data_IF_904132125526
#
_entry.id   IF_904132125526
#
_cell.length_a   1.000
_cell.length_b   1.000
_cell.length_c   1.000
_cell.angle_alpha   90.00
_cell.angle_beta   90.00
_cell.angle_gamma   90.00
#
_symmetry.space_group_name_H-M   'P 1'
#
loop_
_entity.id
_entity.type
_entity.pdbx_description
1 polymer ?
#
# COMPACT_ATOMS: atom_id res chain seq x y z
N UNK A 1 -19.11 -18.73 -0.66
CA UNK A 1 -17.87 -17.79 -0.70
C UNK A 1 -17.50 -17.59 0.91
N UNK A 2 -17.63 -18.21 2.14
CA UNK A 2 -17.17 -17.97 3.39
C UNK A 2 -15.95 -18.65 4.18
N UNK A 3 -15.59 -19.30 3.52
CA UNK A 3 -14.61 -20.61 3.74
C UNK A 3 -13.06 -19.89 4.27
N UNK A 4 -12.76 -18.68 3.83
CA UNK A 4 -11.59 -17.58 3.69
C UNK A 4 -11.66 -17.42 5.16
N UNK A 5 -12.42 -16.70 5.41
CA UNK A 5 -12.85 -15.94 6.66
C UNK A 5 -12.52 -16.38 7.90
N UNK A 6 -13.37 -17.69 8.13
CA UNK A 6 -13.51 -18.69 9.28
C UNK A 6 -11.92 -18.65 10.09
N UNK A 7 -11.00 -18.74 9.41
CA UNK A 7 -9.64 -19.23 10.08
C UNK A 7 -8.74 -18.19 11.07
N UNK A 8 -9.16 -17.01 11.02
CA UNK A 8 -8.71 -15.64 11.32
C UNK A 8 -9.11 -15.38 12.33
N UNK A 9 -9.79 -15.72 13.30
CA UNK A 9 -10.57 -14.65 14.75
C UNK A 9 -10.35 -15.80 15.92
N UNK A 10 -9.34 -16.58 15.71
CA UNK A 10 -8.87 -17.77 17.16
C UNK A 10 -8.02 -17.53 18.11
N UNK A 11 -7.07 -16.64 18.38
CA UNK A 11 -6.39 -16.02 19.89
C UNK A 11 -6.32 -14.76 19.79
N UNK A 12 -5.69 -14.24 20.66
CA UNK A 12 -5.31 -13.32 21.74
C UNK A 12 -3.34 -12.67 21.77
N UNK A 13 -3.14 -11.78 21.08
CA UNK A 13 -1.61 -11.77 21.48
C UNK A 13 -1.34 -10.17 21.31
N UNK A 14 0.17 -9.90 21.86
CA UNK A 14 0.83 -8.55 21.94
C UNK A 14 2.36 -9.00 20.97
N UNK A 15 2.32 -7.81 20.75
CA UNK A 15 3.71 -7.81 19.58
C UNK A 15 4.50 -6.59 19.43
N UNK A 16 5.65 -6.69 18.15
CA UNK A 16 6.60 -6.41 17.93
C UNK A 16 6.41 -5.94 16.19
N UNK A 17 6.82 -5.27 15.33
CA UNK A 17 6.41 -4.20 14.22
C UNK A 17 6.66 -4.25 13.03
N UNK A 18 5.92 -4.08 11.79
CA UNK A 18 6.44 -4.31 10.56
C UNK A 18 5.36 -4.10 9.41
N UNK A 19 5.83 -2.76 8.90
CA UNK A 19 5.03 -2.27 7.58
C UNK A 19 5.23 -2.50 6.24
N UNK A 20 4.85 -3.70 5.72
CA UNK A 20 4.66 -3.50 3.97
C UNK A 20 3.26 -3.36 3.64
N UNK A 21 2.70 -3.72 2.03
CA UNK A 21 4.23 -3.11 1.74
C UNK A 21 2.80 -2.18 0.60
N UNK A 22 3.70 -1.06 0.14
CA UNK A 22 2.93 0.08 -0.62
C UNK A 22 2.51 -0.22 -1.82
N UNK A 23 0.83 0.27 -1.85
CA UNK A 23 0.15 -0.08 -3.01
C UNK A 23 1.19 0.98 -4.45
N UNK A 24 1.68 0.26 -5.76
CA UNK A 24 1.64 1.03 -6.85
C UNK A 24 0.08 1.11 -7.39
N UNK A 25 -0.51 1.98 -6.83
CA UNK A 25 -1.67 2.75 -7.60
C UNK A 25 -1.99 3.21 -9.46
N UNK A 26 -2.55 2.83 -10.14
CA UNK A 26 -2.29 3.07 -11.44
C UNK A 26 -3.23 4.67 -11.22
N UNK A 27 -3.02 5.77 -11.17
CA UNK A 27 -4.09 6.64 -10.91
C UNK A 27 -4.55 6.46 -11.96
N UNK A 28 -4.57 6.35 -13.26
CA UNK A 28 -6.20 6.12 -14.54
C UNK A 28 -6.76 5.13 -13.75
N UNK A 29 -6.53 4.41 -13.08
CA UNK A 29 -7.88 3.38 -12.62
C UNK A 29 -8.74 4.27 -11.12
N UNK A 30 -8.05 4.92 -10.51
CA UNK A 30 -8.56 5.79 -9.72
C UNK A 30 -9.15 6.99 -10.08
N UNK A 31 -8.95 7.41 -11.47
CA UNK A 31 -9.04 8.89 -12.20
C UNK A 31 -10.44 8.31 -13.05
N UNK A 32 -11.66 8.96 -12.50
CA UNK A 32 -12.53 8.63 -13.78
C UNK A 32 -12.65 10.14 -14.35
N UNK A 33 -13.11 10.18 -15.85
CA UNK A 33 -12.83 11.28 -16.60
C UNK A 33 -13.44 12.03 -16.39
N UNK A 34 -13.76 13.02 -15.56
CA UNK A 34 -15.08 14.11 -14.94
C UNK A 34 -14.85 15.52 -16.15
N UNK A 35 -16.02 15.43 -17.00
CA UNK A 35 -16.19 16.66 -17.62
C UNK A 35 -16.03 16.19 -18.81
N UNK A 36 -16.66 16.75 -19.76
CA UNK A 36 -16.93 16.45 -21.53
C UNK A 36 -15.48 16.78 -22.03
N UNK A 37 -15.49 16.33 -23.38
CA UNK A 37 -14.21 16.56 -24.28
C UNK A 37 -13.92 17.63 -24.60
N UNK A 38 -14.44 18.65 -24.33
CA UNK A 38 -14.69 20.31 -24.88
C UNK A 38 -13.88 21.25 -23.28
N UNK A 39 -13.44 20.47 -22.39
CA UNK A 39 -12.73 20.77 -21.00
C UNK A 39 -11.75 21.14 -21.27
N UNK A 40 -10.92 22.21 -20.59
CA UNK A 40 -9.11 22.71 -20.59
C UNK A 40 -8.28 21.22 -21.17
N UNK A 41 -7.48 21.52 -21.50
CA UNK A 41 -6.30 20.45 -21.76
C UNK A 41 -5.83 19.75 -20.68
N UNK A 42 -4.94 20.80 -20.04
CA UNK A 42 -4.68 20.89 -18.71
C UNK A 42 -5.75 20.46 -17.30
N UNK A 43 -5.94 19.80 -17.00
CA UNK A 43 -6.84 19.81 -15.59
C UNK A 43 -6.12 19.62 -14.78
N UNK A 44 -6.47 20.55 -13.38
CA UNK A 44 -5.68 20.34 -11.91
C UNK A 44 -7.13 19.84 -11.34
N UNK A 45 -6.44 18.39 -11.03
CA UNK A 45 -7.70 17.46 -9.95
C UNK A 45 -7.05 18.08 -9.04
N UNK A 46 -7.80 18.99 -8.03
CA UNK A 46 -7.59 19.30 -6.47
C UNK A 46 -8.44 17.54 -5.96
N UNK A 47 -8.23 16.81 -5.91
CA UNK A 47 -8.49 15.93 -5.51
C UNK A 47 -7.96 15.47 -4.09
N UNK A 48 -8.46 15.60 -3.22
CA UNK A 48 -8.09 14.98 -1.81
C UNK A 48 -8.40 13.61 -2.07
N UNK A 49 -7.43 12.38 -2.38
CA UNK A 49 -7.41 11.41 -2.01
C UNK A 49 -7.12 11.32 -0.61
N UNK A 50 -7.44 10.61 0.65
CA UNK A 50 -7.23 10.02 1.91
C UNK A 50 -7.49 8.75 2.07
N UNK A 51 -6.82 8.03 2.21
CA UNK A 51 -6.95 6.52 2.52
C UNK A 51 -6.45 6.47 4.09
N UNK A 52 -7.16 6.11 5.20
CA UNK A 52 -6.90 5.64 6.53
C UNK A 52 -7.42 4.30 6.31
N UNK A 53 -6.03 3.64 7.32
CA UNK A 53 -6.25 2.00 7.64
C UNK A 53 -5.79 1.44 8.81
N UNK A 54 -6.62 0.41 9.33
CA UNK A 54 -5.83 -0.06 9.93
C UNK A 54 -5.32 -1.59 9.78
N UNK A 55 -4.59 -1.79 10.01
CA UNK A 55 -3.72 -3.52 9.78
C UNK A 55 -3.35 -4.18 11.21
N UNK A 56 -4.08 -5.41 10.76
CA UNK A 56 -3.64 -6.13 12.48
C UNK A 56 -2.60 -7.47 11.90
N UNK A 57 -1.54 -7.85 12.20
CA UNK A 57 -0.02 -8.01 12.11
C UNK A 57 0.21 -9.14 13.18
N UNK A 58 -0.36 -10.80 12.40
CA UNK A 58 0.24 -11.79 13.55
C UNK A 58 1.47 -12.46 13.31
N UNK A 59 2.47 -12.70 13.93
CA UNK A 59 3.59 -13.09 13.67
C UNK A 59 3.74 -14.93 13.85
N UNK A 60 4.07 -15.60 12.75
CA UNK A 60 3.79 -16.89 13.29
C UNK A 60 4.73 -17.92 13.80
N UNK A 61 5.63 -17.10 14.70
CA UNK A 61 5.95 -17.88 15.86
C UNK A 61 6.39 -16.66 16.91
N UNK A 62 6.13 -16.21 16.73
CA UNK A 62 5.74 -15.13 17.96
C UNK A 62 4.77 -15.31 19.28
N UNK A 63 4.04 -15.52 18.60
CA UNK A 63 2.46 -15.83 19.52
C UNK A 63 2.44 -14.45 19.70
N UNK A 64 2.24 -13.57 19.17
CA UNK A 64 2.03 -11.88 19.24
C UNK A 64 1.88 -11.15 18.47
N UNK A 65 0.62 -10.56 18.14
CA UNK A 65 -0.38 -9.71 16.87
C UNK A 65 0.30 -8.09 17.66
N UNK A 66 0.12 -7.76 16.37
CA UNK A 66 0.08 -5.94 16.59
C UNK A 66 -0.79 -5.40 15.26
N UNK A 67 -1.01 -3.86 15.62
CA UNK A 67 -1.80 -3.30 14.44
C UNK A 67 -0.68 -1.73 13.97
N UNK A 68 -0.93 -1.36 12.77
CA UNK A 68 -0.62 -0.33 12.07
C UNK A 68 -1.86 0.99 11.81
N UNK A 69 -1.46 2.26 11.70
CA UNK A 69 -3.00 2.90 11.59
C UNK A 69 -1.95 4.45 10.14
N UNK A 70 -2.40 3.79 9.32
CA UNK A 70 -1.91 4.44 8.12
C UNK A 70 -2.62 5.70 7.67
N UNK A 71 -2.25 6.88 7.74
CA UNK A 71 -2.65 7.92 6.50
C UNK A 71 -2.05 8.29 5.52
N UNK A 72 -2.04 7.90 4.21
CA UNK A 72 -1.97 8.34 3.04
C UNK A 72 -2.48 9.36 2.41
N UNK A 73 -2.08 10.31 1.61
CA UNK A 73 -2.58 11.59 0.73
C UNK A 73 -2.33 11.88 -0.32
N UNK A 74 -2.89 11.94 -0.95
CA UNK A 74 -2.58 12.63 -2.48
C UNK A 74 -2.86 13.91 -2.91
N UNK A 75 -2.02 15.50 -2.60
CA UNK A 75 -2.18 16.74 -2.75
C UNK A 75 -2.86 17.62 -4.22
N UNK A 76 -2.38 16.50 -5.09
CA UNK A 76 -2.53 17.46 -6.44
C UNK A 76 -2.86 16.19 -7.62
N UNK A 77 -3.91 15.94 -8.59
CA UNK A 77 -3.50 15.08 -9.58
C UNK A 77 -3.62 15.98 -10.95
N UNK A 78 -2.01 16.17 -11.73
CA UNK A 78 -2.14 17.18 -13.07
C UNK A 78 -2.47 15.74 -13.82
N UNK A 79 -4.12 15.93 -14.62
CA UNK A 79 -4.06 15.31 -15.90
C UNK A 79 -4.27 16.23 -17.37
N UNK A 80 -3.32 15.63 -18.04
CA UNK A 80 -2.93 16.13 -19.57
C UNK A 80 -4.24 15.46 -20.32
N UNK A 81 -5.39 16.00 -21.07
CA UNK A 81 -6.20 15.05 -22.14
C UNK A 81 -6.52 13.92 -21.86
N UNK A 82 -7.14 14.02 -20.72
CA UNK A 82 -7.22 11.95 -19.79
C UNK A 82 -6.76 10.95 -20.46
N UNK A 83 -5.42 11.19 -20.76
CA UNK A 83 -4.41 10.65 -21.46
C UNK A 83 -3.20 10.86 -20.56
N UNK A 84 -2.50 11.53 -19.86
CA UNK A 84 -1.15 11.79 -18.74
C UNK A 84 -2.06 12.10 -17.42
N UNK A 85 -1.43 11.08 -16.27
CA UNK A 85 -1.89 11.81 -14.88
C UNK A 85 -0.29 11.46 -14.78
N UNK A 86 -0.27 12.86 -13.55
CA UNK A 86 0.96 12.82 -13.09
C UNK A 86 0.41 13.24 -11.43
N UNK A 87 0.53 11.95 -10.22
CA UNK A 87 0.65 12.59 -9.08
C UNK A 87 1.40 12.69 -7.97
N UNK A 88 1.41 13.20 -7.40
CA UNK A 88 2.69 13.24 -5.81
C UNK A 88 1.64 12.93 -4.73
N UNK A 89 2.46 11.83 -4.11
CA UNK A 89 1.89 10.86 -3.20
C UNK A 89 2.45 11.07 -1.93
N UNK A 90 2.09 11.08 -0.57
CA UNK A 90 2.61 11.24 0.32
C UNK A 90 1.83 10.20 1.29
N UNK A 91 2.69 9.27 2.52
CA UNK A 91 1.74 8.53 3.63
C UNK A 91 2.43 8.80 4.78
N UNK A 92 1.99 8.79 6.21
CA UNK A 92 2.56 8.95 7.65
C UNK A 92 1.46 7.37 8.06
N UNK A 93 2.72 6.67 8.10
CA UNK A 93 2.22 5.28 9.16
C UNK A 93 2.72 5.19 10.59
N UNK A 94 1.91 4.97 11.31
CA UNK A 94 2.09 4.95 12.50
C UNK A 94 1.99 3.37 13.14
N UNK A 95 3.33 2.97 13.59
CA UNK A 95 3.50 1.53 13.51
C UNK A 95 3.28 1.56 15.35
N UNK A 96 2.13 0.63 15.59
CA UNK A 96 1.90 1.20 16.86
C UNK A 96 1.20 -0.65 17.94
N UNK A 97 1.92 -1.04 18.94
CA UNK A 97 1.58 -2.40 19.50
C UNK A 97 1.94 -2.23 21.31
N UNK A 98 1.89 -2.96 22.02
CA UNK A 98 1.84 -3.25 23.05
C UNK A 98 2.86 -2.74 23.69
N UNK A 99 3.36 -2.11 24.79
CA UNK A 99 3.96 -1.97 25.95
C UNK A 99 5.05 -3.70 26.04
N UNK A 100 6.23 -3.21 26.00
CA UNK A 100 7.37 -4.66 26.18
C UNK A 100 7.16 -5.51 28.17
N UNK A 101 7.35 -6.61 27.88
CA UNK A 101 7.53 -7.15 29.15
C UNK A 101 8.09 -6.08 30.10
N UNK A 102 9.27 -5.58 29.74
CA UNK A 102 10.51 -4.55 30.14
C UNK A 102 10.80 -3.09 29.80
N UNK A 103 8.90 -2.94 29.61
CA UNK A 103 8.66 -1.19 29.44
C UNK A 103 7.73 -1.23 30.51
N UNK A 104 7.61 0.26 30.98
CA UNK A 104 6.51 0.75 31.55
C UNK A 104 5.38 0.87 30.62
N UNK A 105 4.13 0.88 30.97
CA UNK A 105 2.73 1.70 29.84
C UNK A 105 2.75 3.29 30.66
N UNK A 106 3.08 3.90 29.31
CA UNK A 106 2.98 5.56 29.49
C UNK A 106 1.06 5.98 30.13
N UNK A 107 0.31 4.79 29.06
CA UNK A 107 -1.35 4.89 29.83
C UNK A 107 -1.80 3.87 29.99
N UNK A 108 -2.74 3.33 30.42
CA UNK A 108 -4.33 2.43 31.20
C UNK A 108 -4.15 1.60 29.40
N UNK A 109 -4.08 2.00 27.96
CA UNK A 109 -4.16 1.59 26.63
C UNK A 109 -3.07 0.28 27.03
N UNK A 110 -2.16 0.43 27.51
CA UNK A 110 -0.75 -0.59 27.47
C UNK A 110 -0.34 -0.70 25.67
N UNK A 111 -0.81 0.72 25.05
CA UNK A 111 0.52 0.27 23.78
C UNK A 111 1.15 2.13 23.59
N UNK A 112 2.26 1.28 22.75
CA UNK A 112 2.90 1.89 22.45
C UNK A 112 3.39 2.35 21.08
N UNK A 113 3.53 3.60 20.67
CA UNK A 113 4.02 4.06 19.32
C UNK A 113 5.35 3.31 18.71
N UNK A 114 5.78 2.63 18.61
CA UNK A 114 6.83 1.55 17.91
C UNK A 114 7.83 2.38 17.23
N UNK A 115 7.21 2.78 16.07
CA UNK A 115 7.91 3.80 15.08
C UNK A 115 7.17 4.40 14.30
N UNK A 116 7.76 4.96 13.17
CA UNK A 116 7.11 6.16 12.16
C UNK A 116 7.28 5.58 11.16
N UNK A 117 6.73 5.46 10.14
CA UNK A 117 7.15 5.42 8.70
C UNK A 117 6.59 6.54 7.72
N UNK A 118 7.73 7.05 7.10
CA UNK A 118 6.82 8.22 6.40
C UNK A 118 6.76 7.32 4.64
N UNK A 119 6.06 7.78 4.01
CA UNK A 119 6.18 7.47 2.37
C UNK A 119 5.99 9.00 1.41
N UNK A 120 6.86 9.18 0.50
CA UNK A 120 6.42 10.01 -0.38
C UNK A 120 7.57 9.50 -2.20
N UNK A 121 6.40 10.29 -2.91
CA UNK A 121 6.86 9.97 -4.02
C UNK A 121 5.75 10.82 -5.43
N UNK A 122 6.42 10.44 -6.31
CA UNK A 122 5.07 11.09 -7.55
C UNK A 122 5.28 9.53 -8.74
N UNK A 123 4.44 9.82 -9.15
CA UNK A 123 3.61 8.69 -9.94
C UNK A 123 3.00 9.06 -11.31
N UNK A 124 3.15 8.78 -12.43
CA UNK A 124 3.11 9.04 -13.61
C UNK A 124 2.34 7.90 -14.65
N UNK A 125 1.05 7.85 -14.93
CA UNK A 125 0.69 7.24 -16.26
C UNK A 125 -0.44 7.65 -17.27
N UNK A 126 0.59 6.88 -18.19
CA UNK A 126 -0.13 7.26 -19.86
C UNK A 126 -1.04 6.06 -20.66
N UNK A 127 -1.79 6.72 -20.91
CA UNK A 127 -3.06 5.96 -21.81
C UNK A 127 -2.97 5.52 -22.83
N UNK A 128 -2.44 4.72 -23.24
CA UNK A 128 -2.49 4.57 -24.68
C UNK A 128 -2.71 3.27 -25.63
N UNK A 129 -3.09 2.97 -26.55
CA UNK A 129 -3.80 2.18 -27.62
C UNK A 129 -3.62 0.40 -27.06
N UNK A 130 -2.59 0.35 -26.16
CA UNK A 130 -2.28 -0.75 -26.21
C UNK A 130 -1.88 -1.53 -24.41
N UNK A 131 -2.98 -0.05 -23.72
CA UNK A 131 -2.99 -0.30 -22.27
C UNK A 131 -2.39 1.06 -21.53
N UNK A 132 -2.52 0.95 -20.22
CA UNK A 132 -1.87 2.23 -19.14
C UNK A 132 -0.60 1.78 -18.77
N UNK A 133 0.29 2.72 -19.86
CA UNK A 133 1.54 2.26 -18.55
C UNK A 133 1.46 3.26 -17.43
N UNK A 134 2.21 2.71 -16.28
CA UNK A 134 2.53 3.17 -15.23
C UNK A 134 4.17 3.76 -14.76
N UNK A 135 4.28 4.25 -14.24
CA UNK A 135 5.94 5.07 -13.97
C UNK A 135 6.33 5.99 -12.73
N UNK A 136 6.82 5.14 -12.14
CA UNK A 136 7.11 6.24 -10.51
C UNK A 136 8.26 5.61 -9.71
N UNK A 137 8.56 6.77 -8.95
CA UNK A 137 9.39 6.77 -7.73
C UNK A 137 8.73 6.95 -6.37
N UNK A 138 8.96 6.45 -5.66
CA UNK A 138 8.88 6.48 -4.20
C UNK A 138 9.84 6.28 -3.41
N UNK A 139 10.04 6.98 -2.24
CA UNK A 139 10.99 6.68 -1.12
C UNK A 139 10.23 6.14 0.16
N UNK A 140 10.60 5.63 1.07
CA UNK A 140 9.93 5.25 2.09
C UNK A 140 11.04 4.98 3.52
N UNK A 141 10.82 5.76 4.54
CA UNK A 141 11.99 5.67 5.76
C UNK A 141 10.82 5.46 6.80
N UNK A 142 11.50 4.81 7.81
CA UNK A 142 11.22 4.12 8.85
C UNK A 142 11.78 4.85 10.12
N UNK A 143 11.41 5.37 10.98
CA UNK A 143 12.05 6.12 12.25
C UNK A 143 11.63 5.50 13.45
N UNK A 144 13.21 4.38 14.13
CA UNK A 144 12.27 3.42 15.11
C UNK A 144 12.34 4.67 16.28
N UNK A 145 11.45 4.28 17.29
CA UNK A 145 11.07 5.39 18.65
C UNK A 145 11.15 3.80 19.93
N UNK A 146 11.37 2.86 19.16
CA UNK A 146 11.80 1.55 20.43
C UNK A 146 12.91 0.43 20.01
N UNK A 147 13.51 0.41 20.91
CA UNK A 147 14.50 -0.95 20.45
C UNK A 147 14.38 -2.10 20.12
N UNK A 148 15.24 -2.84 19.24
CA UNK A 148 14.99 -3.90 18.21
C UNK A 148 14.31 -3.92 16.83
N UNK A 149 13.92 -2.39 16.83
CA UNK A 149 13.47 -1.98 15.18
C UNK A 149 14.82 -1.09 14.28
N UNK A 150 14.69 -1.54 12.96
CA UNK A 150 15.74 -1.09 12.22
C UNK A 150 15.42 0.53 11.88
N UNK A 151 15.99 1.66 11.77
CA UNK A 151 15.70 2.21 10.89
C UNK A 151 16.28 2.33 9.91
N UNK A 152 15.55 2.12 8.67
CA UNK A 152 15.26 1.74 7.35
C UNK A 152 14.94 2.79 6.11
N UNK A 153 15.73 3.05 4.94
CA UNK A 153 15.18 4.08 4.23
C UNK A 153 15.21 3.08 3.02
N UNK A 154 14.25 2.94 2.41
CA UNK A 154 14.18 2.47 0.59
C UNK A 154 13.47 3.30 -0.65
N UNK A 155 14.32 3.61 -1.74
CA UNK A 155 14.15 4.32 -2.95
C UNK A 155 13.05 3.24 -3.83
N UNK A 156 12.44 3.48 -4.40
CA UNK A 156 11.66 2.27 -5.09
C UNK A 156 11.26 3.33 -6.68
N UNK A 157 11.78 2.76 -7.59
CA UNK A 157 11.72 2.79 -9.25
C UNK A 157 10.61 1.74 -9.60
N UNK A 158 9.69 2.29 -10.40
CA UNK A 158 8.80 1.09 -10.85
C UNK A 158 8.11 1.65 -12.48
N UNK A 159 7.51 0.28 -12.70
CA UNK A 159 7.09 0.34 -13.81
C UNK A 159 6.22 -0.87 -14.45
N UNK A 160 5.54 -0.52 -15.10
CA UNK A 160 4.13 -1.18 -15.55
C UNK A 160 3.00 -1.09 -16.09
N UNK A 161 2.17 -2.27 -16.79
CA UNK A 161 1.36 -2.06 -17.88
C UNK A 161 -0.21 -2.63 -17.12
N UNK A 162 -0.97 -1.69 -17.71
CA UNK A 162 -2.49 -2.02 -16.92
C UNK A 162 -3.47 -1.98 -18.07
N UNK A 163 -4.22 -3.01 -18.12
CA UNK A 163 -5.42 -2.76 -19.62
C UNK A 163 -6.37 -3.56 -18.99
N UNK A 164 -7.78 -3.05 -19.82
CA UNK A 164 -9.07 -3.69 -19.12
C UNK A 164 -9.39 -4.84 -20.06
N UNK A 165 -10.00 -6.10 -19.35
CA UNK A 165 -10.77 -7.44 -20.09
C UNK A 165 -11.47 -7.58 -19.41
N UNK A 166 -12.92 -6.85 -19.48
CA UNK A 166 -14.06 -7.18 -18.69
C UNK A 166 -14.69 -8.74 -18.45
N UNK A 167 -14.84 -9.26 -17.27
CA UNK A 167 -14.85 -7.85 -16.34
C UNK A 167 -13.54 -7.55 -14.86
N UNK A 168 -12.57 -8.01 -15.96
CA UNK A 168 -10.93 -7.74 -14.95
C UNK A 168 -9.95 -6.36 -15.54
N UNK A 169 -9.44 -5.76 -14.38
CA UNK A 169 -8.73 -4.79 -15.03
C UNK A 169 -7.27 -6.07 -14.60
N UNK A 170 -6.55 -6.23 -15.23
CA UNK A 170 -4.89 -6.84 -15.17
C UNK A 170 -3.79 -5.41 -15.27
N UNK A 171 -2.63 -5.96 -14.58
CA UNK A 171 -1.46 -5.16 -14.81
C UNK A 171 -0.38 -6.03 -14.60
N UNK A 172 1.23 -5.58 -15.24
CA UNK A 172 2.16 -6.21 -14.39
C UNK A 172 2.89 -4.87 -13.88
N UNK A 173 3.49 -4.93 -12.69
CA UNK A 173 4.53 -4.26 -12.78
C UNK A 173 5.97 -4.70 -12.27
N UNK A 174 7.16 -4.11 -12.91
CA UNK A 174 8.52 -4.33 -11.94
C UNK A 174 8.65 -3.37 -11.18
N UNK A 175 9.14 -3.52 -10.08
CA UNK A 175 9.55 -2.68 -9.19
C UNK A 175 11.37 -2.98 -8.47
N UNK A 176 12.19 -1.55 -9.02
CA UNK A 176 13.37 -1.77 -8.51
C UNK A 176 13.33 -1.10 -7.15
N UNK A 177 14.77 -1.81 -6.28
CA UNK A 177 14.57 -1.12 -4.84
C UNK A 177 16.04 -0.64 -4.63
N UNK A 178 16.37 0.43 -3.96
CA UNK A 178 17.66 0.76 -3.77
C UNK A 178 17.81 1.04 -2.57
N UNK A 179 19.25 1.76 -2.12
CA UNK A 179 19.33 2.96 -1.50
C UNK A 179 20.05 3.92 -2.23
N UNK A 180 19.73 5.20 -2.68
CA UNK A 180 20.48 6.03 -3.83
C UNK A 180 21.54 7.13 -3.24
N UNK A 181 22.74 7.12 -3.96
CA UNK A 181 24.01 7.56 -3.16
C UNK A 181 23.49 9.33 -3.12
N UNK A 182 23.11 9.57 -3.40
CA UNK A 182 22.41 11.34 -3.04
C UNK A 182 21.58 11.54 -1.60
N UNK A 183 21.70 10.80 -1.04
CA UNK A 183 21.39 10.66 -0.11
C UNK A 183 22.59 9.78 1.28
N UNK A 184 23.33 9.82 1.08
CA UNK A 184 24.73 9.40 1.64
C UNK A 184 24.69 8.53 2.91
N UNK A 185 24.02 7.45 3.35
CA UNK A 185 23.75 7.26 5.12
C UNK A 185 24.32 5.76 4.91
N UNK A 186 24.81 5.95 6.81
CA UNK A 186 25.12 4.78 6.83
C UNK A 186 23.79 3.45 6.84
N UNK A 187 22.96 3.68 6.27
CA UNK A 187 21.62 2.65 6.34
C UNK A 187 21.80 1.15 5.81
N UNK A 188 21.70 0.26 6.19
CA UNK A 188 21.83 -0.93 5.31
C UNK A 188 21.10 -1.23 4.55
N UNK A 189 21.31 -1.57 3.20
CA UNK A 189 20.08 -1.75 1.73
C UNK A 189 19.46 -2.32 1.78
N UNK A 190 18.02 -2.04 0.80
CA UNK A 190 16.97 -2.91 0.92
C UNK A 190 17.20 -4.31 0.40
N UNK A 191 16.97 -5.44 1.23
CA UNK A 191 17.19 -6.39 1.29
C UNK A 191 16.17 -7.55 -0.33
N UNK A 192 15.20 -6.81 -0.37
CA UNK A 192 14.49 -6.59 -2.07
C UNK A 192 15.08 -6.43 -2.25
N UNK A 193 15.88 -6.55 -3.91
CA UNK A 193 16.11 -5.74 -4.71
C UNK A 193 15.01 -5.31 -6.12
N UNK A 194 14.90 -6.48 -6.75
CA UNK A 194 13.71 -6.53 -7.59
C UNK A 194 12.21 -7.03 -6.84
N UNK A 195 11.16 -6.77 -7.56
CA UNK A 195 9.98 -7.00 -7.67
C UNK A 195 8.98 -6.82 -8.66
N UNK A 196 8.56 -8.43 -8.45
CA UNK A 196 7.45 -8.55 -9.87
C UNK A 196 6.48 -8.55 -9.30
N UNK A 197 5.47 -7.47 -9.16
CA UNK A 197 4.07 -7.85 -8.78
C UNK A 197 3.29 -8.32 -10.45
N UNK A 198 2.05 -8.95 -10.13
CA UNK A 198 0.38 -9.00 -10.66
C UNK A 198 -0.30 -8.32 -10.27
N UNK A 199 -1.31 -7.59 -11.16
CA UNK A 199 -2.45 -7.50 -10.37
C UNK A 199 -3.62 -7.84 -11.47
N UNK A 200 -4.42 -8.36 -10.80
CA UNK A 200 -6.01 -8.49 -11.10
C UNK A 200 -7.00 -8.12 -10.17
N UNK A 201 -7.45 -6.80 -10.86
CA UNK A 201 -8.89 -6.42 -10.13
C UNK A 201 -10.02 -6.64 -10.96
N UNK A 202 -11.49 -6.79 -9.99
CA UNK A 202 -12.84 -6.87 -10.84
C UNK A 202 -14.05 -6.31 -9.98
N UNK A 203 -14.11 -5.29 -10.49
CA UNK A 203 -15.34 -4.61 -10.04
C UNK A 203 -16.96 -4.76 -10.92
N UNK A 204 -17.89 -4.80 -9.47
CA UNK A 204 -19.29 -5.42 -9.93
C UNK A 204 -20.16 -4.37 -9.52
N UNK A 205 -21.02 -3.61 -10.11
CA UNK A 205 -21.90 -2.60 -9.85
C UNK A 205 -23.05 -3.14 -9.39
N UNK A 206 -23.63 -3.14 -8.09
CA UNK A 206 -25.36 -3.92 -7.52
C UNK A 206 -26.18 -2.48 -7.92
N UNK A 207 -25.82 -1.58 -7.63
CA UNK A 207 -26.51 -0.15 -8.32
C UNK A 207 -25.94 1.16 -8.47
N UNK A 208 -26.54 2.20 -8.89
CA UNK A 208 -25.63 3.34 -9.95
C UNK A 208 -24.83 3.76 -8.72
N UNK A 209 -24.61 3.54 -7.55
CA UNK A 209 -24.27 4.50 -6.18
C UNK A 209 -23.28 3.35 -5.55
N UNK A 210 -23.28 1.89 -5.39
CA UNK A 210 -22.81 0.56 -4.67
C UNK A 210 -22.12 -0.27 -5.59
N UNK A 211 -20.82 -0.27 -5.43
CA UNK A 211 -20.12 -1.44 -5.98
C UNK A 211 -19.32 -1.90 -5.05
N UNK A 212 -19.47 -3.45 -5.61
CA UNK A 212 -18.75 -4.04 -4.74
C UNK A 212 -17.01 -4.44 -5.71
N UNK A 213 -15.95 -4.69 -5.08
CA UNK A 213 -14.85 -5.26 -5.56
C UNK A 213 -13.68 -6.09 -4.75
N UNK A 214 -13.26 -6.82 -5.81
CA UNK A 214 -12.14 -7.63 -5.14
C UNK A 214 -10.61 -7.39 -6.11
N UNK A 215 -9.73 -7.51 -5.60
CA UNK A 215 -7.97 -7.42 -6.40
C UNK A 215 -7.49 -8.04 -5.37
N UNK A 216 -6.21 -9.18 -6.14
CA UNK A 216 -5.15 -9.50 -6.09
C UNK A 216 -4.29 -8.95 -6.73
N UNK A 217 -3.02 -9.05 -5.65
CA UNK A 217 -1.41 -8.69 -6.16
C UNK A 217 0.01 -9.70 -5.70
N UNK A 218 -0.34 -10.82 -6.50
CA UNK A 218 0.66 -11.57 -5.84
C UNK A 218 1.86 -10.80 -5.89
N UNK A 219 3.18 -10.67 -5.74
CA UNK A 219 4.70 -9.89 -5.86
C UNK A 219 6.00 -11.58 -5.96
N UNK A 220 6.39 -11.50 -6.50
CA UNK A 220 7.63 -11.95 -6.52
C UNK A 220 8.65 -11.46 -5.87
N UNK A 221 9.02 -11.39 -4.83
CA UNK A 221 10.45 -10.61 -4.51
C UNK A 221 11.78 -11.44 -4.74
N UNK A 222 12.66 -10.56 -5.29
CA UNK A 222 13.87 -10.90 -5.92
C UNK A 222 15.20 -10.61 -4.61
N UNK A 223 15.79 -11.57 -3.55
CA UNK A 223 16.42 -10.90 -2.90
C UNK A 223 17.78 -10.34 -2.98
N UNK A 224 18.58 -9.20 -2.51
CA UNK A 224 20.12 -9.35 -3.01
C UNK A 224 20.93 -9.79 -2.23
N UNK A 225 20.68 -10.73 -0.98
CA UNK A 225 21.12 -11.79 -0.32
C UNK A 225 21.08 -12.52 -0.11
N UNK A 226 21.35 -13.45 -1.24
CA UNK A 226 20.91 -15.31 -1.15
C UNK A 226 20.12 -15.34 -2.66
N UNK A 227 20.44 -16.94 -3.22
CA UNK A 227 19.35 -16.52 -4.23
C UNK A 227 18.13 -17.25 -3.68
N UNK A 228 17.02 -16.31 -2.90
CA UNK A 228 15.98 -16.92 -2.29
C UNK A 228 15.23 -16.10 -2.96
N UNK A 229 14.30 -16.78 -3.94
CA UNK A 229 12.76 -15.96 -4.22
C UNK A 229 11.81 -16.09 -3.36
N UNK A 230 10.63 -14.74 -2.99
CA UNK A 230 10.09 -15.28 -1.93
C UNK A 230 8.58 -14.92 -2.36
N UNK A 231 7.32 -15.12 -2.14
CA UNK A 231 6.24 -15.05 -2.86
C UNK A 231 4.95 -13.97 -1.81
N UNK A 232 4.94 -13.38 -1.96
CA UNK A 232 3.94 -12.34 -0.67
C UNK A 232 2.89 -12.15 -1.96
N UNK A 233 1.45 -12.93 -1.78
CA UNK A 233 0.25 -12.55 -2.21
C UNK A 233 -0.09 -11.49 -0.89
N UNK A 234 -0.64 -10.48 -1.83
CA UNK A 234 -1.48 -9.58 -1.31
C UNK A 234 -2.67 -9.36 -2.19
N UNK A 235 -4.18 -9.18 -1.28
CA UNK A 235 -5.03 -9.13 -1.48
C UNK A 235 -6.35 -8.00 -1.15
N UNK A 236 -6.93 -7.62 -1.71
CA UNK A 236 -8.43 -6.36 -1.18
C UNK A 236 -9.44 -7.44 -1.76
N UNK A 237 -10.47 -6.85 -0.67
CA UNK A 237 -11.94 -7.34 -0.91
C UNK A 237 -13.15 -5.60 -0.07
N UNK A 238 -13.88 -5.45 -0.95
CA UNK A 238 -14.53 -4.65 -0.13
C UNK A 238 -16.00 -3.54 -1.47
N UNK A 239 -16.60 -3.01 -0.58
CA UNK A 239 -17.80 -1.78 -1.00
C UNK A 239 -17.11 -0.68 -1.85
N UNK A 240 -17.27 -0.01 -2.49
CA UNK A 240 -17.13 1.36 -3.01
C UNK A 240 -18.79 2.43 -3.17
N UNK A 241 -18.66 3.47 -2.27
CA UNK A 241 -20.19 4.04 -2.31
C UNK A 241 -20.01 5.39 -3.39
N UNK A 242 -20.72 5.88 -4.24
CA UNK A 242 -20.74 7.00 -4.28
C UNK A 242 -21.16 7.44 -5.70
N UNK A 243 -20.38 8.21 -6.24
CA UNK A 243 -20.92 9.28 -7.88
C UNK A 243 -19.98 9.21 -8.79
N UNK A 244 -19.82 9.91 -9.79
CA UNK A 244 -18.61 10.58 -10.41
C UNK A 244 -18.03 11.78 -9.36
N UNK A 245 -16.99 11.08 -8.83
CA UNK A 245 -16.08 12.80 -8.44
C UNK A 245 -16.30 13.09 -7.16
N UNK A 246 -17.28 12.05 -6.21
CA UNK A 246 -17.05 11.14 -4.82
C UNK A 246 -17.49 10.06 -4.57
N UNK A 247 -16.48 9.02 -3.73
CA UNK A 247 -16.58 8.06 -3.77
C UNK A 247 -15.92 7.74 -1.67
N UNK A 248 -16.33 7.06 -1.59
CA UNK A 248 -15.91 6.27 -0.15
C UNK A 248 -15.95 4.41 0.05
N UNK A 249 -14.54 3.92 0.11
CA UNK A 249 -14.92 2.80 -0.08
C UNK A 249 -14.16 1.98 1.28
N UNK A 250 -14.91 0.84 1.72
CA UNK A 250 -14.94 0.04 2.92
C UNK A 250 -14.49 -1.23 2.33
N UNK A 251 -12.83 -1.68 3.09
CA UNK A 251 -12.42 -3.18 2.54
C UNK A 251 -11.42 -3.70 3.22
N UNK A 252 -11.80 -4.81 3.49
CA UNK A 252 -10.98 -5.59 3.85
C UNK A 252 -9.57 -6.00 2.87
N UNK A 253 -8.71 -5.88 3.53
CA UNK A 253 -7.32 -6.44 2.89
C UNK A 253 -6.65 -7.34 3.56
N UNK A 254 -5.80 -8.31 3.25
CA UNK A 254 -4.32 -8.85 3.93
C UNK A 254 -3.18 -9.44 2.79
N UNK A 255 -2.06 -9.41 3.20
CA UNK A 255 -1.02 -9.83 2.68
C UNK A 255 -0.41 -11.05 3.53
N UNK A 256 0.34 -11.96 2.96
CA UNK A 256 1.81 -12.80 4.16
C UNK A 256 2.90 -12.71 3.49
N UNK A 257 4.38 -12.05 4.36
CA UNK A 257 5.25 -12.21 3.81
C UNK A 257 6.45 -13.15 4.54
N UNK A 258 7.44 -13.69 4.24
CA UNK A 258 8.40 -14.86 5.04
C UNK A 258 9.18 -13.63 5.32
N UNK A 259 9.73 -12.56 4.86
CA UNK A 259 10.51 -12.20 5.58
C UNK A 259 10.33 -10.54 5.59
N UNK A 260 10.99 -9.62 6.45
CA UNK A 260 10.51 -8.41 7.19
C UNK A 260 11.31 -8.09 7.67
N UNK A 261 11.77 -6.43 7.05
CA UNK A 261 13.27 -6.09 7.30
C UNK A 261 13.49 -5.03 8.63
N UNK A 262 12.22 -4.83 9.07
CA UNK A 262 11.82 -3.53 10.14
C UNK A 262 11.92 -4.10 11.46
N UNK A 263 12.63 -4.67 11.66
CA UNK A 263 13.42 -5.43 13.24
C UNK A 263 14.73 -6.22 12.92
N UNK A 264 15.56 -5.53 13.42
CA UNK A 264 16.95 -5.91 13.43
C UNK A 264 17.67 -7.03 13.88
N UNK A 265 16.73 -8.07 14.07
CA UNK A 265 18.10 -9.11 14.78
C UNK A 265 17.47 -10.47 14.06
N UNK A 266 16.47 -10.69 13.38
CA UNK A 266 15.81 -11.87 13.24
C UNK A 266 15.00 -11.64 11.63
N UNK A 267 14.58 -12.89 10.83
CA UNK A 267 13.73 -12.95 9.43
C UNK A 267 12.10 -13.36 10.91
N UNK A 268 11.21 -12.55 9.85
CA UNK A 268 10.13 -13.42 10.44
C UNK A 268 8.64 -13.33 9.29
N UNK A 269 8.13 -14.58 9.20
CA UNK A 269 7.03 -15.00 8.57
C UNK A 269 5.48 -14.34 9.26
N UNK A 270 5.04 -12.95 8.59
CA UNK A 270 4.30 -12.35 9.19
C UNK A 270 2.56 -12.50 8.22
N UNK A 271 1.70 -12.33 9.05
CA UNK A 271 0.01 -12.88 7.90
C UNK A 271 -0.31 -11.73 8.27
N UNK A 272 -1.24 -10.65 7.52
CA UNK A 272 -1.69 -9.04 8.24
C UNK A 272 -2.87 -9.30 7.30
N UNK A 273 -4.05 -8.91 8.41
CA UNK A 273 -5.08 -8.56 7.83
C UNK A 273 -5.47 -6.98 8.22
N UNK A 274 -6.32 -6.26 7.26
CA UNK A 274 -6.21 -4.67 7.35
C UNK A 274 -7.95 -4.33 7.15
N UNK A 275 -8.40 -3.72 8.01
CA UNK A 275 -9.74 -3.13 7.57
C UNK A 275 -9.22 -1.74 7.34
N UNK A 276 -9.75 -1.07 5.97
CA UNK A 276 -9.29 0.09 5.25
C UNK A 276 -10.72 0.85 5.16
N UNK A 277 -10.51 2.82 4.96
CA UNK A 277 -10.89 3.45 4.96
C UNK A 277 -10.77 4.38 4.07
N UNK A 278 -10.92 3.95 2.52
CA UNK A 278 -10.93 5.16 1.38
C UNK A 278 -11.74 6.42 0.73
N UNK A 279 -11.62 7.42 1.02
CA UNK A 279 -12.24 9.13 0.47
C UNK A 279 -11.42 9.35 -0.77
N UNK A 280 -12.84 9.69 -1.75
CA UNK A 280 -11.98 10.53 -2.72
C UNK A 280 -13.27 11.07 -3.42
N UNK A 281 -12.65 12.54 -3.31
CA UNK A 281 -13.43 13.51 -3.54
C UNK A 281 -12.77 15.11 -4.50
N UNK A 282 -13.40 15.64 -5.15
CA UNK A 282 -12.75 16.76 -5.72
C UNK A 282 -13.05 17.64 -5.03
N UNK A 283 -12.29 18.40 -4.77
CA UNK A 283 -12.51 20.11 -4.47
C UNK A 283 -13.44 20.66 -5.66
N UNK A 284 -14.07 21.63 -4.33
CA UNK A 284 -14.55 22.82 -5.49
C UNK A 284 -13.99 24.05 -6.02
#
# INVERSE_FOLDING_TARGET
MCAILLVLTGYPAAARDYPEPPEVANPLYRYEPVGSADGPPLRIAAGFFGRFWYDHATVSTGGEDVFTVGVQGSSLALAWRDRLVLQPHFASILVVGPVAADEQAATIAEWWMNAVQYQYGLHAAHRSRFGDLVVGYRRTSLHPLRKGYSEISRDQFFAGLGRDFEPWYLAVYLRYSDLWELWESGLPQPRNRLVLELQAAAEHTLRRDLQVFAELQPRLLLNRYGPTMELEPVGRVGVRVGSQGSRLELYLHGYRTHDTEQLRDRRYATTVIGLGVAAAGHGK
#
